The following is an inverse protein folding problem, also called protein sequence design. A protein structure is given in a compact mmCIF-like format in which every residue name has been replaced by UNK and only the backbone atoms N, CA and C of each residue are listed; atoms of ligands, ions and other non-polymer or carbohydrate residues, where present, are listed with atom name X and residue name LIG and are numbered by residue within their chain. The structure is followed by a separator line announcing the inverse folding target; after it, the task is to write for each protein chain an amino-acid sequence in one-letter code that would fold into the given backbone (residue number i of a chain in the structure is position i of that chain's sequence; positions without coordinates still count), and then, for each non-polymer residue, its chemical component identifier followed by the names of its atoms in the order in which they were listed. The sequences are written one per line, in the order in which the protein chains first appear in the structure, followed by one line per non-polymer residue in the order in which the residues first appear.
data_IF_311502600624
#
_entry.id   IF_311502600624
#
_cell.length_a   1.000
_cell.length_b   1.000
_cell.length_c   1.000
_cell.angle_alpha   90.00
_cell.angle_beta   90.00
_cell.angle_gamma   90.00
#
_symmetry.space_group_name_H-M   'P 1'
#
loop_
_entity.id
_entity.type
_entity.pdbx_description
1 polymer ?
#
# COMPACT_ATOMS: atom_id res chain seq x y z
N UNK A 1 -4.80 -0.22 -18.96
CA UNK A 1 -4.58 1.07 -17.61
C UNK A 1 -5.73 0.66 -16.89
N UNK A 2 -5.40 -0.03 -15.71
CA UNK A 2 -6.66 -0.67 -14.67
C UNK A 2 -6.37 0.58 -13.47
N UNK A 3 -7.60 1.36 -13.02
CA UNK A 3 -7.55 1.75 -11.85
C UNK A 3 -8.74 1.25 -11.03
N UNK A 4 -8.71 1.29 -9.71
CA UNK A 4 -9.31 0.61 -8.62
C UNK A 4 -9.26 1.20 -7.63
N UNK A 5 -10.46 1.85 -7.18
CA UNK A 5 -10.63 2.37 -5.95
C UNK A 5 -11.34 1.60 -4.92
N UNK A 6 -11.05 2.17 -3.19
CA UNK A 6 -11.25 1.24 -2.28
C UNK A 6 -11.38 2.04 -1.04
N UNK A 7 -12.40 1.61 -0.26
CA UNK A 7 -13.19 2.57 0.93
C UNK A 7 -12.84 1.75 2.13
N UNK A 8 -12.45 1.92 3.48
CA UNK A 8 -12.71 1.44 4.43
C UNK A 8 -12.47 2.45 5.67
N UNK A 9 -12.74 2.22 6.81
CA UNK A 9 -13.21 2.66 7.94
C UNK A 9 -12.07 1.77 9.44
N UNK A 10 -11.31 2.61 9.59
CA UNK A 10 -10.51 2.30 10.46
C UNK A 10 -10.41 2.82 12.18
N UNK A 11 -10.37 1.94 13.33
CA UNK A 11 -10.19 2.69 14.20
C UNK A 11 -8.50 3.02 14.71
N UNK A 12 -7.64 2.87 13.25
CA UNK A 12 -6.35 3.32 13.38
C UNK A 12 -6.38 5.17 13.24
N UNK A 13 -5.53 5.86 14.11
CA UNK A 13 -5.47 6.71 13.25
C UNK A 13 -4.48 7.10 12.08
N UNK A 14 -4.97 8.23 11.24
CA UNK A 14 -3.94 8.34 10.18
C UNK A 14 -2.71 8.01 10.52
N UNK A 15 -2.04 8.93 11.71
CA UNK A 15 -0.76 8.45 11.90
C UNK A 15 -0.39 7.06 12.21
N UNK A 16 -1.08 6.59 12.88
CA UNK A 16 -0.92 5.46 13.20
C UNK A 16 -0.81 4.31 11.86
N UNK A 17 -1.68 4.70 10.82
CA UNK A 17 -2.02 3.50 9.71
C UNK A 17 -0.33 4.02 8.94
N UNK A 18 -0.08 5.47 9.07
CA UNK A 18 1.01 5.82 8.29
C UNK A 18 2.40 4.97 8.74
N UNK A 19 2.37 4.98 9.80
CA UNK A 19 3.56 4.54 10.47
C UNK A 19 3.84 2.98 10.22
N UNK A 20 2.22 2.26 9.93
CA UNK A 20 2.49 0.97 9.51
C UNK A 20 3.14 0.71 7.87
N UNK A 21 2.30 1.69 7.19
CA UNK A 21 2.77 1.87 5.63
C UNK A 21 4.58 1.74 5.26
N UNK A 22 4.53 2.77 6.69
CA UNK A 22 6.50 3.09 6.28
C UNK A 22 7.00 2.72 7.34
N UNK A 23 6.11 1.35 7.96
CA UNK A 23 7.16 0.08 8.90
C UNK A 23 8.10 -0.42 7.61
N UNK A 24 9.37 -0.29 7.10
CA UNK A 24 9.99 -1.12 6.21
C UNK A 24 11.14 -1.75 6.93
N UNK A 25 10.87 -2.39 8.41
CA UNK A 25 11.53 -3.42 9.18
C UNK A 25 10.85 -4.88 8.98
N UNK A 26 11.63 -5.73 9.55
CA UNK A 26 11.52 -7.23 9.39
C UNK A 26 9.76 -7.62 9.85
N UNK A 27 9.32 -8.29 9.31
CA UNK A 27 7.92 -8.55 9.31
C UNK A 27 6.75 -7.79 9.51
N UNK A 28 7.22 -7.31 7.74
CA UNK A 28 6.11 -6.02 6.92
C UNK A 28 5.38 -7.06 5.97
N UNK A 29 5.39 -7.80 5.85
CA UNK A 29 4.82 -9.04 4.90
C UNK A 29 3.36 -9.79 5.84
N UNK A 30 3.30 -9.43 7.29
CA UNK A 30 2.59 -9.30 8.43
C UNK A 30 1.16 -8.36 8.16
N UNK A 31 1.63 -7.46 7.95
CA UNK A 31 1.05 -5.77 7.55
C UNK A 31 0.17 -5.88 6.44
N UNK A 32 1.62 -6.33 5.41
CA UNK A 32 1.29 -6.47 3.62
C UNK A 32 1.22 -8.02 3.08
N UNK A 33 1.20 -8.59 2.36
CA UNK A 33 0.93 -9.55 2.03
C UNK A 33 1.95 -9.95 0.98
N UNK A 34 1.68 -8.66 -0.06
CA UNK A 34 2.85 -8.37 -1.01
C UNK A 34 3.26 -7.88 -0.74
N UNK A 35 4.30 -7.29 0.30
CA UNK A 35 5.34 -6.57 0.73
C UNK A 35 6.20 -8.21 1.63
N UNK A 36 6.74 -9.33 0.56
CA UNK A 36 7.74 -10.21 1.71
C UNK A 36 9.15 -9.37 2.08
N UNK A 37 9.45 -9.95 3.44
CA UNK A 37 10.96 -9.45 3.63
C UNK A 37 11.76 -10.29 2.49
N UNK A 38 11.47 -11.51 1.79
CA UNK A 38 12.34 -11.18 1.15
C UNK A 38 12.90 -10.27 0.33
N UNK A 39 12.29 -9.88 -0.61
CA UNK A 39 11.74 -8.69 -1.45
C UNK A 39 12.38 -7.53 -0.89
N UNK A 40 11.69 -7.28 0.00
CA UNK A 40 12.15 -5.67 0.82
C UNK A 40 13.36 -5.11 0.75
N UNK A 41 13.88 -3.75 0.19
CA UNK A 41 15.12 -3.57 0.13
C UNK A 41 14.66 -1.83 0.09
N UNK A 42 15.33 -1.10 1.26
CA UNK A 42 15.15 0.05 1.48
C UNK A 42 16.28 0.93 0.86
N UNK A 43 16.42 1.33 -0.71
CA UNK A 43 17.05 2.07 -1.02
C UNK A 43 17.65 3.68 0.05
N UNK A 44 16.85 4.77 -0.08
CA UNK A 44 16.49 5.97 1.19
C UNK A 44 15.64 5.91 1.54
N UNK A 45 15.63 6.40 3.32
CA UNK A 45 14.63 7.03 3.74
C UNK A 45 14.61 8.23 4.60
N UNK A 46 13.91 9.28 4.29
CA UNK A 46 13.92 10.71 5.06
C UNK A 46 12.77 10.61 6.04
N UNK A 47 12.63 11.88 6.39
CA UNK A 47 11.72 12.38 7.58
C UNK A 47 9.99 11.58 7.21
N UNK A 48 10.07 12.17 5.66
CA UNK A 48 8.83 12.34 5.09
C UNK A 48 8.53 11.54 3.58
N UNK A 49 9.35 10.79 2.99
CA UNK A 49 9.74 10.33 2.16
C UNK A 49 10.79 9.23 1.96
N UNK A 50 10.46 7.94 1.01
CA UNK A 50 11.80 6.72 1.15
C UNK A 50 11.23 6.19 -0.37
N UNK A 51 12.67 5.42 -0.86
CA UNK A 51 12.73 4.81 -1.71
C UNK A 51 12.94 3.46 -1.49
N UNK A 52 11.99 2.66 -2.10
CA UNK A 52 11.67 0.98 -1.47
C UNK A 52 11.59 0.28 -2.74
N UNK A 53 12.45 -1.07 -2.81
CA UNK A 53 11.79 -2.15 -3.71
C UNK A 53 11.09 -3.34 -3.13
N UNK A 54 9.64 -3.27 -3.08
CA UNK A 54 8.72 -4.35 -2.76
C UNK A 54 8.02 -5.12 -4.05
N UNK A 55 7.95 -6.37 -3.25
CA UNK A 55 7.24 -7.42 -4.10
C UNK A 55 7.02 -8.55 -3.37
N UNK A 56 6.58 -9.61 -4.22
CA UNK A 56 6.11 -10.99 -3.50
C UNK A 56 6.33 -11.94 -5.23
N UNK A 57 6.28 -13.19 -4.64
CA UNK A 57 6.00 -14.29 -6.21
C UNK A 57 6.19 -13.95 -7.72
N UNK A 58 7.49 -13.25 -7.40
CA UNK A 58 8.15 -12.92 -9.04
C UNK A 58 8.00 -11.76 -9.34
N UNK A 59 7.04 -11.19 -8.79
CA UNK A 59 6.82 -9.48 -9.05
C UNK A 59 7.50 -8.71 -8.04
N UNK A 60 7.94 -7.77 -8.85
CA UNK A 60 8.66 -6.51 -7.65
C UNK A 60 8.37 -5.25 -8.22
N UNK A 61 8.47 -4.33 -7.68
CA UNK A 61 8.35 -2.94 -7.81
C UNK A 61 9.38 -1.24 -6.83
N UNK A 62 9.83 -0.90 -7.27
CA UNK A 62 10.70 -0.12 -6.94
C UNK A 62 9.60 1.19 -6.57
N UNK A 63 9.60 1.97 -5.28
CA UNK A 63 8.34 3.03 -4.99
C UNK A 63 9.02 3.85 -4.54
N UNK A 64 8.63 4.99 -4.87
CA UNK A 64 8.81 5.85 -3.89
C UNK A 64 7.46 6.49 -3.42
N UNK A 65 7.96 6.69 -1.77
CA UNK A 65 6.93 7.13 -0.57
C UNK A 65 6.90 8.53 -0.27
N UNK A 66 6.10 9.20 -0.85
CA UNK A 66 5.58 10.21 0.07
C UNK A 66 4.60 10.75 1.23
N UNK A 67 4.84 10.59 2.27
CA UNK A 67 3.93 11.31 3.24
C UNK A 67 3.80 12.35 3.90
N UNK A 68 4.42 13.79 3.51
CA UNK A 68 4.69 14.78 3.67
C UNK A 68 3.54 15.41 3.85
N UNK A 69 2.47 15.25 3.79
CA UNK A 69 0.65 15.68 3.86
C UNK A 69 0.60 14.66 4.90
N UNK A 70 -0.19 15.15 6.44
CA UNK A 70 -0.39 14.40 7.10
C UNK A 70 -1.53 13.48 6.84
N UNK A 71 -3.12 13.59 5.90
CA UNK A 71 -3.51 12.64 5.48
C UNK A 71 -3.59 12.08 4.37
N UNK A 72 -2.21 11.95 3.70
CA UNK A 72 -2.12 11.49 2.47
C UNK A 72 -0.79 10.73 1.99
N UNK A 73 -0.84 9.17 1.58
CA UNK A 73 0.46 8.90 1.27
C UNK A 73 0.18 8.66 0.18
N UNK A 74 1.15 8.63 -1.02
CA UNK A 74 1.58 8.82 -1.85
C UNK A 74 2.48 7.82 -2.36
N UNK A 75 2.37 6.79 -3.20
CA UNK A 75 3.50 5.69 -3.42
C UNK A 75 3.45 6.00 -5.43
N UNK A 76 4.68 6.13 -5.79
CA UNK A 76 4.59 5.84 -7.28
C UNK A 76 5.57 5.25 -7.62
N UNK A 77 5.35 4.49 -8.75
CA UNK A 77 6.34 3.29 -9.28
C UNK A 77 7.00 3.69 -9.85
N UNK A 78 8.60 3.41 -9.84
CA UNK A 78 9.80 4.23 -10.61
C UNK A 78 10.34 3.30 -11.23
N UNK A 79 10.38 1.41 -10.88
CA UNK A 79 10.91 0.84 -12.00
C UNK A 79 9.89 -0.43 -11.24
N UNK A 80 9.59 -1.55 -12.01
CA UNK A 80 8.97 -2.58 -12.10
C UNK A 80 9.41 -3.59 -13.24
N UNK A 81 9.10 -5.15 -12.89
CA UNK A 81 9.13 -6.30 -14.09
C UNK A 81 7.81 -5.79 -14.32
N UNK A 82 7.35 -5.40 -14.27
CA UNK A 82 5.06 -5.99 -14.98
C UNK A 82 4.63 -4.30 -15.17
N UNK A 83 5.28 -3.36 -13.80
CA UNK A 83 4.22 -2.02 -14.27
C UNK A 83 5.64 -0.74 -14.32
N UNK A 84 4.71 0.05 -14.95
CA UNK A 84 5.24 0.99 -15.42
C UNK A 84 4.27 2.42 -15.52
N UNK A 85 4.80 3.49 -16.05
CA UNK A 85 4.00 4.82 -16.42
C UNK A 85 3.23 5.41 -15.66
N UNK A 86 1.84 5.09 -15.24
CA UNK A 86 1.15 6.55 -14.23
C UNK A 86 0.66 5.25 -13.00
N UNK A 87 1.33 4.16 -13.01
CA UNK A 87 1.54 2.99 -11.43
C UNK A 87 1.80 3.93 -10.59
N UNK A 88 0.92 3.49 -9.49
CA UNK A 88 1.05 3.45 -7.99
C UNK A 88 0.06 3.50 -7.18
N UNK A 89 0.11 4.02 -6.14
CA UNK A 89 -0.41 3.98 -4.69
C UNK A 89 -0.94 5.39 -4.70
N UNK A 90 -3.07 5.76 -4.26
CA UNK A 90 -2.61 6.63 -3.07
C UNK A 90 -3.64 6.57 -2.05
N UNK A 91 -3.04 6.40 -0.86
CA UNK A 91 -3.69 6.71 0.00
C UNK A 91 -4.55 8.07 0.70
N UNK A 92 -5.63 8.27 1.17
CA UNK A 92 -6.19 9.42 1.80
C UNK A 92 -7.06 9.09 2.72
N UNK A 93 -6.86 10.05 3.63
CA UNK A 93 -7.33 9.80 5.15
C UNK A 93 -7.76 11.06 5.87
N UNK A 94 -9.29 10.25 6.24
CA UNK A 94 -10.61 11.33 6.56
C UNK A 94 -10.83 11.13 8.27
N UNK A 95 -10.54 12.11 8.58
CA UNK A 95 -10.96 11.43 10.44
C UNK A 95 -12.33 12.23 10.44
N UNK A 96 -13.32 11.22 11.13
CA UNK A 96 -14.74 11.42 10.84
C UNK A 96 -15.00 11.87 12.82
N UNK A 97 -16.18 12.36 12.62
CA UNK A 97 -16.80 12.62 14.04
C UNK A 97 -17.04 11.57 15.26
N UNK A 98 -17.08 10.01 14.85
CA UNK A 98 -16.90 9.15 15.72
C UNK A 98 -15.52 8.95 16.30
N UNK A 99 -14.49 9.83 15.67
CA UNK A 99 -12.86 8.89 16.03
C UNK A 99 -12.60 7.99 15.34
N UNK A 100 -13.36 7.95 14.17
CA UNK A 100 -12.47 6.24 13.34
C UNK A 100 -11.91 7.28 11.97
N UNK A 101 -11.13 6.77 11.38
CA UNK A 101 -10.52 7.16 10.53
C UNK A 101 -11.04 6.75 8.69
N UNK A 102 -11.35 7.03 8.35
CA UNK A 102 -11.78 6.82 6.45
C UNK A 102 -10.80 6.66 5.74
N UNK A 103 -10.28 5.65 5.07
CA UNK A 103 -9.02 5.58 4.27
C UNK A 103 -9.95 5.40 2.68
N UNK A 104 -9.67 6.20 1.99
CA UNK A 104 -9.61 5.95 0.66
C UNK A 104 -7.94 5.43 -0.24
N UNK A 105 -8.39 4.61 -0.92
CA UNK A 105 -7.06 4.21 -1.95
C UNK A 105 -7.35 4.14 -3.37
N UNK A 106 -6.18 4.41 -3.91
CA UNK A 106 -6.99 4.66 -5.44
C UNK A 106 -5.54 3.90 -5.95
N UNK A 107 -5.91 2.26 -6.70
CA UNK A 107 -4.88 1.88 -7.42
C UNK A 107 -4.53 1.99 -8.31
N UNK A 108 -3.74 2.47 -9.30
CA UNK A 108 -3.08 2.72 -11.10
C UNK A 108 -2.15 1.71 -11.26
N UNK A 109 -2.76 0.67 -12.38
CA UNK A 109 -1.81 -0.43 -12.81
C UNK A 109 -1.48 -0.33 -14.27
N UNK A 110 -0.48 0.54 -14.42
CA UNK A 110 -0.31 0.64 -16.08
C UNK A 110 0.81 -0.64 -16.36
N UNK A 111 0.25 -1.26 -16.91
CA UNK A 111 0.93 -2.53 -17.63
C UNK A 111 2.25 -2.07 -18.48
N UNK A 112 3.84 -2.09 -18.14
CA UNK A 112 4.96 -1.70 -19.19
C UNK A 112 5.16 -2.55 -20.16
N UNK A 113 4.61 -4.09 -20.25
CA UNK A 113 4.96 -4.83 -21.42
C UNK A 113 3.67 -5.74 -21.64
N UNK A 114 3.18 -6.88 -22.45
CA UNK A 114 2.19 -7.71 -23.04
C UNK A 114 1.69 -8.48 -21.09
N UNK A 115 2.96 -8.64 -20.41
CA UNK A 115 2.36 -9.73 -19.17
C UNK A 115 1.52 -8.85 -18.48
N UNK A 116 2.48 -7.20 -17.68
CA UNK A 116 1.51 -6.40 -16.84
C UNK A 116 0.55 -6.02 -18.08
N UNK A 117 0.17 -5.79 -18.54
CA UNK A 117 -1.09 -5.29 -19.41
C UNK A 117 -1.80 -6.64 -19.13
N UNK A 118 -1.99 -7.78 -19.62
CA UNK A 118 -2.97 -8.19 -18.93
C UNK A 118 -2.77 -8.87 -17.94
N UNK A 119 -2.21 -8.81 -16.71
CA UNK A 119 -2.21 -8.70 -15.31
C UNK A 119 -3.29 -7.56 -14.94
N UNK A 120 -2.47 -6.10 -15.00
CA UNK A 120 -3.45 -5.08 -15.26
C UNK A 120 -5.27 -5.38 -15.31
N UNK A 121 -5.45 -5.72 -16.58
CA UNK A 121 -6.92 -6.15 -17.24
C UNK A 121 -7.44 -7.19 -15.95
N UNK A 122 -6.63 -8.32 -15.70
CA UNK A 122 -7.11 -8.86 -14.77
C UNK A 122 -7.63 -9.05 -13.63
N UNK A 123 -6.51 -7.50 -12.90
CA UNK A 123 -7.06 -7.20 -11.82
C UNK A 123 -8.08 -6.32 -11.20
N UNK A 124 -7.79 -5.61 -12.82
CA UNK A 124 -9.30 -4.39 -12.53
C UNK A 124 -10.55 -5.33 -13.13
N UNK A 125 -10.51 -6.44 -13.12
CA UNK A 125 -11.91 -7.31 -13.29
C UNK A 125 -12.39 -8.38 -12.58
N UNK A 126 -11.49 -9.69 -12.64
CA UNK A 126 -11.89 -10.40 -12.37
C UNK A 126 -11.02 -10.67 -11.07
N UNK A 127 -9.72 -10.02 -10.64
CA UNK A 127 -9.23 -10.21 -9.50
C UNK A 127 -9.22 -8.93 -8.42
N UNK A 128 -10.47 -8.26 -8.75
CA UNK A 128 -10.49 -6.59 -7.74
C UNK A 128 -10.92 -7.19 -6.24
N UNK A 129 -11.61 -8.62 -6.38
CA UNK A 129 -12.19 -8.89 -5.11
C UNK A 129 -10.92 -9.17 -4.54
N UNK A 130 -9.84 -9.79 -4.94
CA UNK A 130 -8.39 -10.42 -4.21
C UNK A 130 -7.98 -9.29 -3.63
N UNK A 131 -7.71 -7.96 -4.58
CA UNK A 131 -7.14 -6.59 -3.46
C UNK A 131 -7.39 -6.44 -3.17
N UNK A 132 -8.92 -6.33 -2.79
CA UNK A 132 -9.93 -5.42 -2.24
C UNK A 132 -9.77 -6.37 -0.79
N UNK A 133 -10.06 -7.42 -0.57
CA UNK A 133 -9.78 -8.77 0.55
C UNK A 133 -8.05 -8.23 1.11
N UNK A 134 -7.43 -8.00 0.03
CA UNK A 134 -5.67 -8.08 0.59
C UNK A 134 -5.70 -6.24 1.34
N UNK A 135 -7.10 -5.67 0.94
CA UNK A 135 -6.49 -3.89 1.56
C UNK A 135 -7.48 -4.17 3.47
N UNK A 136 -8.34 -5.39 3.05
CA UNK A 136 -9.31 -5.42 4.34
C UNK A 136 -8.00 -6.06 5.38
N UNK A 137 -7.50 -7.16 4.70
CA UNK A 137 -6.51 -7.82 5.85
C UNK A 137 -5.02 -7.34 6.48
N UNK A 138 -4.90 -5.91 5.94
CA UNK A 138 -3.86 -4.89 6.07
C UNK A 138 -4.34 -3.82 6.77
N UNK A 139 -5.65 -3.35 6.70
CA UNK A 139 -6.35 -2.68 7.93
C UNK A 139 -6.29 -3.04 9.28
N UNK A 140 -6.83 -4.57 9.07
CA UNK A 140 -7.04 -5.12 10.42
C UNK A 140 -5.80 -5.52 11.19
N UNK A 141 -4.72 -5.75 10.21
CA UNK A 141 -3.31 -5.68 10.41
C UNK A 141 -2.62 -5.11 11.28
N UNK A 142 -2.66 -3.97 11.08
CA UNK A 142 -2.64 -2.42 11.56
C UNK A 142 -3.40 -2.15 12.61
N UNK A 143 -4.62 -2.09 12.60
CA UNK A 143 -5.27 -2.56 13.84
C UNK A 143 -5.27 -2.84 14.74
N UNK A 144 -4.65 -4.82 14.48
CA UNK A 144 -4.42 -5.28 15.76
C UNK A 144 -2.89 -4.95 16.35
N UNK A 145 -2.34 -4.42 16.16
CA UNK A 145 -0.64 -3.51 16.20
C UNK A 145 -0.77 -2.88 17.38
N UNK A 146 -1.81 -1.92 16.91
CA UNK A 146 -2.16 -0.77 17.68
C UNK A 146 -2.84 -1.44 18.73
N UNK A 147 -3.56 -1.82 18.47
CA UNK A 147 -4.85 -2.30 19.46
C UNK A 147 -3.70 -3.00 21.18
N UNK A 148 -2.85 -3.91 20.43
CA UNK A 148 -1.63 -4.73 21.03
C UNK A 148 -0.47 -3.88 21.97
N UNK A 149 -0.21 -2.62 20.91
CA UNK A 149 0.20 -1.67 21.54
C UNK A 149 -0.45 -0.60 22.81
N UNK A 150 -1.52 -0.56 22.50
CA UNK A 150 -2.33 0.48 23.11
C UNK A 150 -2.51 -0.84 24.68
N UNK A 151 -2.91 -1.73 24.79
CA UNK A 151 -3.12 -2.85 25.76
C UNK A 151 -1.60 -3.63 26.72
N UNK A 152 -0.56 -2.85 26.20
CA UNK A 152 0.68 -2.87 27.25
C UNK A 152 1.09 -1.96 28.74
#
# INVERSE_FOLDING_TARGET
MSTLHFKQTTTATPEQFIAGLTDFGPGREKLFGNSTDQYLKVHRRGPSEAEVTEGSGGIWERLHYDWSDPNRVVLTTTDSNLWGGASGHTYTFTRQPDGKTGIDVVIVRDGKNLKGRVLGFVLGTIGRGVLKKAFENSVKAIEARNGAASGS
#
